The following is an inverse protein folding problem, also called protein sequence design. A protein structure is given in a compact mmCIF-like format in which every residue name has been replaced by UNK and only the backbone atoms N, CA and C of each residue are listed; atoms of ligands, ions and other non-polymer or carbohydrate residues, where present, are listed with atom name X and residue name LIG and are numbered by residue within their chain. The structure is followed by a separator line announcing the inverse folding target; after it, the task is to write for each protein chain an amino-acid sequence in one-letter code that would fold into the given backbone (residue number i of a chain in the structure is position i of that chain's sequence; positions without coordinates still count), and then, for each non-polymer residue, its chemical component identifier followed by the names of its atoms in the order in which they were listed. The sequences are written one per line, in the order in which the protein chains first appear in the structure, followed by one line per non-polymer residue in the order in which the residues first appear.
data_IF_207300922629
#
_entry.id   IF_207300922629
#
_cell.length_a   1.000
_cell.length_b   1.000
_cell.length_c   1.000
_cell.angle_alpha   90.00
_cell.angle_beta   90.00
_cell.angle_gamma   90.00
#
_symmetry.space_group_name_H-M   'P 1'
#
loop_
_entity.id
_entity.type
_entity.pdbx_description
1 polymer ?
#
# COMPACT_ATOMS: atom_id res chain seq x y z
N UNK A 1 17.77 17.83 3.71
CA UNK A 1 18.72 17.05 3.35
C UNK A 1 18.31 15.65 2.89
N UNK A 2 16.92 15.42 2.79
CA UNK A 2 16.88 13.56 3.32
C UNK A 2 15.82 12.98 1.89
N UNK A 3 15.78 14.22 0.66
CA UNK A 3 14.76 13.79 -0.10
C UNK A 3 15.81 12.76 -1.11
N UNK A 4 16.97 12.97 -1.44
CA UNK A 4 17.68 12.38 -2.16
C UNK A 4 17.69 10.66 -2.12
N UNK A 5 17.35 10.30 -1.48
CA UNK A 5 17.81 8.55 -0.74
C UNK A 5 16.38 8.14 -1.42
N UNK A 6 15.41 8.36 -1.73
CA UNK A 6 13.87 7.47 -1.68
C UNK A 6 14.10 7.14 -3.23
N UNK A 7 14.51 8.17 -4.35
CA UNK A 7 14.59 8.03 -6.00
C UNK A 7 15.77 6.92 -6.32
N UNK A 8 16.26 6.33 -5.24
CA UNK A 8 17.52 5.85 -6.23
C UNK A 8 16.97 3.97 -6.14
N UNK A 9 15.80 3.45 -5.50
CA UNK A 9 15.54 2.41 -5.48
C UNK A 9 14.84 1.78 -6.99
N UNK A 10 14.38 2.73 -7.89
CA UNK A 10 13.30 2.78 -9.26
C UNK A 10 13.50 1.27 -9.87
N UNK A 11 14.51 0.16 -9.55
CA UNK A 11 14.51 -0.47 -10.35
C UNK A 11 14.41 -1.94 -10.03
N UNK A 12 13.33 -3.13 -10.41
CA UNK A 12 12.90 -3.74 -11.09
C UNK A 12 11.70 -4.74 -10.58
N UNK A 13 11.80 -4.81 -9.37
CA UNK A 13 10.32 -5.46 -9.25
C UNK A 13 9.35 -4.66 -8.38
N UNK A 14 8.67 -4.24 -8.47
CA UNK A 14 7.48 -3.31 -7.20
C UNK A 14 7.04 -4.23 -7.10
N UNK A 15 6.47 -4.68 -5.57
CA UNK A 15 6.11 -5.78 -5.02
C UNK A 15 4.40 -5.49 -4.64
N UNK A 16 3.94 -6.82 -4.56
CA UNK A 16 2.89 -6.45 -4.69
C UNK A 16 2.31 -6.12 -3.55
N UNK A 17 0.52 -5.11 -3.72
CA UNK A 17 0.29 -3.95 -2.76
C UNK A 17 0.22 -4.09 -1.22
N UNK A 18 0.43 -5.86 -0.97
CA UNK A 18 0.25 -6.51 0.41
C UNK A 18 1.47 -6.38 1.09
N UNK A 19 3.12 -5.95 0.12
CA UNK A 19 4.07 -6.41 0.39
C UNK A 19 4.85 -4.61 0.63
N UNK A 20 4.43 -4.36 -0.14
CA UNK A 20 4.52 -2.54 -0.44
C UNK A 20 4.42 -1.29 1.07
N UNK A 21 2.79 -1.71 1.24
CA UNK A 21 2.13 -0.83 2.26
C UNK A 21 2.85 -1.52 3.51
N UNK A 22 3.12 -2.49 3.87
CA UNK A 22 3.64 -2.53 5.27
C UNK A 22 5.08 -2.56 5.55
N UNK A 23 5.82 -2.74 4.04
CA UNK A 23 7.16 -2.35 4.45
C UNK A 23 7.46 -0.75 4.27
N UNK A 24 6.60 -0.05 3.62
CA UNK A 24 7.09 1.52 3.64
C UNK A 24 6.69 2.02 4.86
N UNK A 25 5.32 1.55 5.59
CA UNK A 25 5.07 2.08 7.15
C UNK A 25 5.90 1.75 7.90
N UNK A 26 7.10 0.38 8.21
CA UNK A 26 7.82 0.12 8.68
C UNK A 26 8.85 1.07 8.54
N UNK A 27 9.26 1.48 7.44
CA UNK A 27 10.39 2.36 7.56
C UNK A 27 9.82 4.03 7.63
N UNK A 28 9.00 4.04 7.78
CA UNK A 28 8.39 5.46 8.67
C UNK A 28 7.92 5.06 9.88
N UNK A 29 8.64 3.79 10.65
CA UNK A 29 8.36 3.79 12.11
C UNK A 29 7.12 4.11 12.50
N UNK A 30 5.94 3.82 11.76
CA UNK A 30 4.23 3.96 11.93
C UNK A 30 3.43 2.36 12.04
N UNK A 31 2.88 2.75 12.98
CA UNK A 31 1.79 1.27 13.03
C UNK A 31 0.70 1.06 12.10
N UNK A 32 0.15 0.38 12.24
CA UNK A 32 -1.41 0.10 11.49
C UNK A 32 -2.12 0.97 12.13
N UNK A 33 -2.46 1.16 13.19
CA UNK A 33 -3.38 2.31 13.51
C UNK A 33 -2.65 3.84 12.96
N UNK A 34 -1.28 4.32 13.62
CA UNK A 34 -0.60 5.28 13.22
C UNK A 34 -1.31 5.86 11.62
N UNK A 35 -1.01 4.82 10.84
CA UNK A 35 -1.35 5.08 9.14
C UNK A 35 -2.73 5.48 9.17
N UNK A 36 -3.86 4.39 9.37
CA UNK A 36 -5.06 4.79 9.85
C UNK A 36 -5.51 6.23 10.50
N UNK A 37 -4.75 6.86 11.06
CA UNK A 37 -5.07 7.59 11.81
C UNK A 37 -4.21 9.40 11.08
N UNK A 38 -3.01 8.77 10.29
CA UNK A 38 -2.59 9.63 9.18
C UNK A 38 -3.69 9.91 8.07
N UNK A 39 -4.15 8.87 7.53
CA UNK A 39 -4.87 8.82 6.59
C UNK A 39 -6.24 9.06 6.71
N UNK A 40 -6.76 9.37 7.59
CA UNK A 40 -8.19 9.66 8.24
C UNK A 40 -7.84 11.61 8.72
N UNK A 41 -6.81 11.57 8.79
CA UNK A 41 -6.52 13.53 9.23
C UNK A 41 -5.93 14.02 7.89
N UNK A 42 -5.17 13.45 7.09
CA UNK A 42 -4.55 13.67 5.26
C UNK A 42 -6.25 14.05 4.43
N UNK A 43 -6.67 12.82 4.55
CA UNK A 43 -8.60 12.59 3.55
C UNK A 43 -9.45 13.38 3.91
N UNK A 44 -8.99 14.20 5.79
CA UNK A 44 -10.46 14.53 5.94
C UNK A 44 -11.83 13.91 6.28
N UNK A 45 -11.53 12.17 5.94
CA UNK A 45 -12.31 11.36 5.74
C UNK A 45 -12.01 10.17 7.05
N UNK A 46 -13.21 9.97 7.89
CA UNK A 46 -12.93 9.06 9.39
C UNK A 46 -13.05 7.29 8.75
N UNK A 47 -13.39 7.05 7.48
CA UNK A 47 -14.10 6.22 6.76
C UNK A 47 -12.69 5.33 6.61
N UNK A 48 -11.45 5.27 6.95
CA UNK A 48 -10.37 4.23 7.20
C UNK A 48 -10.13 3.69 8.86
N UNK A 49 -9.91 2.70 9.02
CA UNK A 49 -9.86 2.55 10.37
C UNK A 49 -8.59 1.68 10.08
N UNK A 50 -7.96 1.21 11.30
CA UNK A 50 -6.80 0.23 11.80
C UNK A 50 -7.34 -0.96 10.62
N UNK A 51 -8.40 -1.55 11.21
CA UNK A 51 -9.28 -2.85 10.30
C UNK A 51 -8.76 -3.03 9.03
N UNK A 52 -9.01 -2.00 8.26
CA UNK A 52 -9.24 -1.45 6.59
C UNK A 52 -7.79 -1.29 6.40
N UNK A 53 -6.67 -0.82 6.96
CA UNK A 53 -5.30 -1.04 6.66
C UNK A 53 -4.75 -2.47 6.42
N UNK A 54 -5.48 -3.31 7.79
CA UNK A 54 -4.95 -4.53 8.48
C UNK A 54 -5.33 -5.35 6.79
N UNK A 55 -6.53 -5.27 6.37
CA UNK A 55 -7.23 -6.05 5.01
C UNK A 55 -6.31 -5.65 3.80
N UNK A 56 -6.06 -4.41 3.53
CA UNK A 56 -4.73 -3.95 2.71
C UNK A 56 -3.21 -4.82 3.29
N UNK A 57 -3.23 -4.90 4.06
CA UNK A 57 -1.93 -5.47 3.96
C UNK A 57 -1.94 -7.10 3.92
N UNK A 58 -2.84 -7.39 4.00
CA UNK A 58 -3.10 -9.21 4.16
C UNK A 58 -3.50 -9.44 2.63
N UNK A 59 -3.67 -8.76 1.69
CA UNK A 59 -4.45 -8.80 0.55
C UNK A 59 -5.69 -9.18 0.65
N UNK A 60 -6.19 -9.05 1.79
CA UNK A 60 -8.01 -9.32 1.60
C UNK A 60 -8.87 -8.16 0.97
N UNK A 61 -8.21 -7.34 0.62
CA UNK A 61 -8.93 -5.96 -0.20
C UNK A 61 -8.05 -4.95 -0.71
N UNK A 62 -8.28 -5.10 -2.10
CA UNK A 62 -7.16 -3.67 -2.60
C UNK A 62 -7.61 -2.67 -2.94
N UNK A 63 -6.73 -1.54 -1.70
CA UNK A 63 -7.54 0.06 -1.86
C UNK A 63 -7.31 0.51 -3.28
N UNK A 64 -8.91 1.24 -3.25
CA UNK A 64 -9.29 2.00 -4.42
C UNK A 64 -8.36 3.20 -5.02
N UNK A 65 -8.54 3.45 -6.13
CA UNK A 65 -7.60 4.29 -6.47
C UNK A 65 -7.74 5.79 -5.32
N UNK A 66 -8.63 6.08 -5.33
CA UNK A 66 -8.86 7.59 -4.26
C UNK A 66 -7.77 7.24 -2.63
N UNK A 67 -7.83 5.95 -2.32
CA UNK A 67 -7.15 5.70 -1.32
C UNK A 67 -5.67 5.15 -1.21
N UNK A 68 -5.21 5.10 -2.71
CA UNK A 68 -3.80 4.87 -3.47
C UNK A 68 -3.29 6.35 -3.19
N UNK A 69 -4.46 7.74 -3.54
CA UNK A 69 -3.50 8.86 -3.60
C UNK A 69 -3.45 9.41 -2.23
N UNK A 70 -4.25 8.79 -1.55
CA UNK A 70 -3.75 9.40 0.03
C UNK A 70 -2.70 8.41 0.77
N UNK A 71 -2.57 7.69 0.10
CA UNK A 71 -1.25 6.48 0.69
C UNK A 71 -0.25 6.96 0.00
N UNK A 72 -0.52 7.52 -1.06
CA UNK A 72 0.50 7.60 -1.49
C UNK A 72 1.69 8.91 -1.06
N UNK A 73 0.64 9.64 -0.50
CA UNK A 73 0.85 11.22 0.66
C UNK A 73 1.28 10.87 1.79
N UNK A 74 0.91 9.77 2.53
CA UNK A 74 1.28 9.41 3.94
C UNK A 74 2.34 8.96 3.84
N UNK A 75 2.77 7.63 2.81
CA UNK A 75 3.58 6.54 3.32
C UNK A 75 4.88 7.48 1.96
N UNK A 76 4.75 8.79 1.49
CA UNK A 76 6.24 9.25 0.91
C UNK A 76 6.48 8.07 -0.53
N UNK A 77 5.64 7.33 -0.95
CA UNK A 77 5.92 6.44 -1.95
C UNK A 77 4.94 6.78 -2.74
N UNK A 78 5.39 7.13 -4.33
CA UNK A 78 5.34 7.40 -6.02
C UNK A 78 3.80 6.72 -5.99
N UNK A 79 2.70 7.11 -6.34
CA UNK A 79 1.46 6.61 -6.74
C UNK A 79 2.00 5.62 -7.66
N UNK A 80 2.45 5.53 -8.48
CA UNK A 80 2.49 5.24 -9.68
C UNK A 80 3.01 3.90 -9.02
N UNK A 81 4.08 3.48 -8.22
CA UNK A 81 4.37 2.41 -7.64
C UNK A 81 3.08 1.65 -7.09
N UNK A 82 2.14 2.25 -6.32
CA UNK A 82 1.04 1.96 -5.60
C UNK A 82 0.19 1.21 -7.15
N UNK A 83 0.21 2.33 -7.99
CA UNK A 83 -1.14 1.28 -8.53
C UNK A 83 -0.32 0.13 -9.32
N UNK A 84 1.00 -0.02 -9.69
CA UNK A 84 1.70 -1.17 -10.18
C UNK A 84 1.71 -1.99 -9.07
N UNK A 85 1.40 -1.79 -7.59
CA UNK A 85 1.75 -3.09 -7.03
C UNK A 85 0.24 -3.42 -6.73
N UNK A 86 -0.76 -2.93 -6.72
CA UNK A 86 -1.94 -3.19 -6.88
C UNK A 86 -2.54 -4.01 -8.40
N UNK A 87 -1.92 -3.50 -9.32
CA UNK A 87 -1.86 -4.43 -10.50
C UNK A 87 -1.39 -5.72 -10.16
N UNK A 88 -0.01 -6.18 -9.91
CA UNK A 88 0.59 -7.20 -9.36
C UNK A 88 -0.26 -8.02 -8.12
N UNK A 89 -0.91 -7.31 -6.97
CA UNK A 89 -1.70 -8.10 -6.08
C UNK A 89 -3.01 -8.96 -7.12
N UNK A 90 -3.50 -8.04 -8.20
CA UNK A 90 -4.90 -8.66 -8.43
C UNK A 90 -4.35 -9.89 -9.38
N UNK A 91 -3.08 -9.67 -9.85
CA UNK A 91 -2.57 -11.39 -10.91
C UNK A 91 -2.42 -12.25 -10.41
N UNK A 92 -1.81 -12.04 -9.02
CA UNK A 92 -1.26 -13.12 -7.88
C UNK A 92 -2.96 -13.80 -7.10
N UNK A 93 -3.06 -12.85 -6.85
CA UNK A 93 -4.97 -13.11 -6.72
C UNK A 93 -5.71 -14.35 -7.63
N UNK A 94 -5.24 -13.85 -8.47
CA UNK A 94 -6.03 -15.01 -9.81
C UNK A 94 -5.00 -16.19 -10.10
N UNK A 95 -3.63 -15.80 -9.87
CA UNK A 95 -3.17 -17.03 -9.85
C UNK A 95 -3.51 -17.91 -9.03
N UNK A 96 -3.33 -17.61 -7.86
CA UNK A 96 -3.68 -18.53 -6.46
C UNK A 96 -5.21 -19.31 -6.77
N UNK A 97 -6.18 -18.61 -7.29
CA UNK A 97 -7.57 -19.04 -7.14
C UNK A 97 -7.33 -20.12 -8.65
N UNK A 98 -6.23 -19.92 -9.60
CA UNK A 98 -6.12 -21.21 -10.56
C UNK A 98 -5.81 -21.98 -9.75
N UNK A 99 -4.75 -22.26 -9.08
CA UNK A 99 -3.69 -23.04 -8.44
C UNK A 99 -4.65 -23.81 -7.37
N UNK A 100 -5.70 -23.06 -6.54
CA UNK A 100 -6.41 -24.20 -5.56
C UNK A 100 -7.77 -24.78 -6.38
N UNK A 101 -7.72 -24.81 -7.63
CA UNK A 101 -8.58 -25.37 -8.38
C UNK A 101 -8.50 -26.59 -9.31
N UNK A 102 -6.81 -27.64 -8.83
CA UNK A 102 -6.51 -28.50 -9.30
C UNK A 102 -6.76 -29.45 -8.64
#
# INVERSE_FOLDING_TARGET
MLKAATEAREHQDTPPITALIPQARREQGLTQRDLADLLCEISQNDSVTREEVSRWERGKRIPGPYWRAWISEALDVPHAALDRAAVIERECRRAKEEDHSC
#
